data_IF_073389804746
#
_entry.id   IF_073389804746
#
_cell.length_a   1.000
_cell.length_b   1.000
_cell.length_c   1.000
_cell.angle_alpha   90.00
_cell.angle_beta   90.00
_cell.angle_gamma   90.00
#
_symmetry.space_group_name_H-M   'P 1'
#
loop_
_entity.id
_entity.type
_entity.pdbx_description
1 polymer ?
#
# COMPACT_ATOMS: atom_id res chain seq x y z
N UNK A 1 34.12 3.49 32.27
CA UNK A 1 33.42 3.81 31.54
C UNK A 1 33.64 5.28 30.77
N UNK A 2 33.77 4.74 29.26
CA UNK A 2 34.72 5.94 28.31
C UNK A 2 33.25 7.45 28.34
N UNK A 3 33.79 8.64 28.17
CA UNK A 3 32.86 9.56 29.45
C UNK A 3 31.73 10.06 27.87
N UNK A 4 32.88 10.02 26.73
CA UNK A 4 31.53 9.99 25.47
C UNK A 4 30.43 8.97 24.75
N UNK A 5 30.69 8.27 25.54
CA UNK A 5 29.28 6.79 25.62
C UNK A 5 28.36 7.82 26.04
N UNK A 6 28.27 8.62 26.64
CA UNK A 6 26.52 9.37 27.55
C UNK A 6 26.36 10.57 25.58
N UNK A 7 27.22 11.13 25.30
CA UNK A 7 27.17 12.07 23.76
C UNK A 7 27.08 11.57 22.51
N UNK A 8 27.03 9.68 22.47
CA UNK A 8 26.76 8.85 21.20
C UNK A 8 25.52 9.41 20.55
N UNK A 9 25.90 9.75 19.52
CA UNK A 9 25.05 10.31 18.23
C UNK A 9 23.79 9.41 18.19
N UNK A 10 22.57 9.53 18.32
CA UNK A 10 21.56 8.03 17.71
C UNK A 10 21.80 7.58 16.40
N UNK A 11 22.62 8.24 15.65
CA UNK A 11 22.69 8.01 14.36
C UNK A 11 24.08 6.60 14.29
N UNK A 12 24.87 7.05 15.79
CA UNK A 12 26.12 6.46 15.61
C UNK A 12 25.86 4.59 17.06
N UNK A 13 24.50 4.87 17.08
CA UNK A 13 23.94 3.51 18.21
C UNK A 13 23.98 2.20 17.53
N UNK A 14 24.40 1.46 17.34
CA UNK A 14 24.47 -0.01 16.78
C UNK A 14 23.82 -0.87 17.78
N UNK A 15 23.50 -1.32 18.56
CA UNK A 15 23.09 -2.55 19.18
C UNK A 15 22.88 -3.72 18.64
N UNK A 16 23.62 -4.67 18.74
CA UNK A 16 23.68 -5.97 18.86
C UNK A 16 22.80 -6.53 19.54
N UNK A 17 21.36 -7.41 19.16
CA UNK A 17 20.93 -8.04 19.79
C UNK A 17 21.96 -9.72 20.37
N UNK A 18 21.64 -10.40 21.71
CA UNK A 18 21.98 -11.50 21.93
C UNK A 18 21.23 -12.67 22.14
N UNK A 19 20.13 -12.42 21.43
CA UNK A 19 18.87 -13.51 21.60
C UNK A 19 19.19 -14.70 20.80
N UNK A 20 18.81 -15.73 21.16
CA UNK A 20 19.34 -16.98 20.30
C UNK A 20 17.74 -17.67 19.88
N UNK A 21 17.52 -17.03 18.83
CA UNK A 21 16.34 -17.45 18.22
C UNK A 21 16.23 -18.00 16.97
N UNK A 22 15.03 -18.90 16.47
CA UNK A 22 15.18 -19.74 15.41
C UNK A 22 14.99 -18.52 14.19
N UNK A 23 16.12 -18.94 13.05
CA UNK A 23 16.43 -18.14 11.88
C UNK A 23 15.99 -19.50 10.67
N UNK A 24 14.76 -18.83 9.59
CA UNK A 24 14.77 -19.42 8.40
C UNK A 24 15.05 -18.45 7.71
N UNK A 25 15.53 -19.17 6.38
CA UNK A 25 15.45 -18.67 4.99
C UNK A 25 14.63 -18.63 4.21
N UNK A 26 13.78 -18.01 3.95
CA UNK A 26 12.34 -17.84 3.27
C UNK A 26 12.75 -17.40 1.59
N UNK A 27 13.43 -18.11 0.51
CA UNK A 27 14.26 -17.81 -0.43
C UNK A 27 13.01 -17.56 -1.82
N UNK A 28 11.77 -18.32 -1.41
CA UNK A 28 10.52 -17.63 -2.19
C UNK A 28 9.15 -18.11 -1.67
N UNK A 29 8.07 -17.53 -1.95
CA UNK A 29 6.80 -17.76 -1.57
C UNK A 29 6.38 -19.36 -1.48
N UNK A 30 5.89 -19.71 -0.06
CA UNK A 30 5.71 -21.45 -0.36
C UNK A 30 4.52 -21.58 -1.25
N UNK A 31 3.47 -20.99 -1.51
CA UNK A 31 2.07 -20.85 -2.41
C UNK A 31 2.54 -19.85 -3.39
N UNK A 32 2.24 -19.99 -4.61
CA UNK A 32 2.47 -18.81 -5.63
C UNK A 32 1.34 -17.92 -5.28
N UNK A 33 2.30 -16.41 -5.32
CA UNK A 33 1.97 -15.30 -5.15
C UNK A 33 1.53 -14.24 -5.76
N UNK A 34 0.80 -13.09 -6.46
CA UNK A 34 0.67 -12.09 -6.69
C UNK A 34 1.12 -10.55 -5.72
N UNK A 35 1.59 -9.80 -6.43
CA UNK A 35 2.80 -8.31 -5.69
C UNK A 35 0.73 -7.38 -5.61
N UNK A 36 0.39 -7.05 -5.08
CA UNK A 36 -1.33 -6.47 -5.63
C UNK A 36 -0.83 -4.75 -5.19
N UNK A 37 0.39 -4.66 -4.93
CA UNK A 37 0.54 -3.12 -4.70
C UNK A 37 2.01 -2.75 -4.92
N UNK A 38 2.52 -2.54 -6.20
CA UNK A 38 3.84 -2.25 -6.12
C UNK A 38 3.84 -0.97 -7.51
N UNK A 39 4.81 -0.53 -7.98
CA UNK A 39 5.04 0.62 -8.84
C UNK A 39 6.20 0.32 -9.81
N UNK A 40 5.37 0.59 -10.67
CA UNK A 40 6.38 -0.52 -12.20
C UNK A 40 6.13 1.06 -13.21
N UNK A 41 5.95 1.71 -13.36
CA UNK A 41 5.84 3.21 -14.03
C UNK A 41 6.87 4.14 -13.44
N UNK A 42 6.51 5.46 -14.48
CA UNK A 42 7.34 6.70 -14.05
C UNK A 42 6.67 7.62 -13.30
N UNK A 43 5.73 7.19 -12.09
CA UNK A 43 4.92 7.96 -11.49
C UNK A 43 6.18 8.91 -10.07
N UNK A 44 6.71 7.55 -9.62
CA UNK A 44 7.68 8.18 -8.55
C UNK A 44 9.17 8.11 -8.98
N UNK A 45 9.58 7.61 -10.08
CA UNK A 45 10.71 7.79 -10.56
C UNK A 45 10.56 8.69 -12.02
N UNK A 46 11.18 9.97 -11.89
CA UNK A 46 11.33 10.80 -13.20
C UNK A 46 11.99 10.16 -14.30
N UNK A 47 11.11 9.68 -15.39
CA UNK A 47 11.95 9.05 -16.24
C UNK A 47 12.30 7.48 -16.67
N UNK A 48 12.03 6.83 -15.30
CA UNK A 48 12.14 5.44 -15.43
C UNK A 48 11.07 4.82 -14.97
N UNK A 49 11.36 3.08 -15.72
CA UNK A 49 10.04 2.41 -15.49
C UNK A 49 10.38 0.86 -15.74
N UNK A 50 10.09 0.15 -14.40
CA UNK A 50 10.82 -1.10 -14.56
C UNK A 50 10.68 -1.92 -15.77
N UNK A 51 11.78 -2.71 -16.06
CA UNK A 51 11.92 -3.86 -17.46
C UNK A 51 11.28 -5.00 -16.67
N UNK A 52 10.42 -5.07 -17.57
CA UNK A 52 9.40 -6.41 -17.59
C UNK A 52 10.73 -7.98 -17.96
N UNK A 53 11.47 -7.96 -18.48
CA UNK A 53 12.19 -8.88 -18.03
C UNK A 53 13.04 -9.31 -17.03
N UNK A 54 13.54 -8.22 -16.30
CA UNK A 54 13.73 -8.22 -15.15
C UNK A 54 13.18 -8.80 -13.76
N UNK A 55 11.48 -8.01 -13.98
CA UNK A 55 10.43 -8.34 -13.00
C UNK A 55 10.16 -9.75 -13.40
N UNK A 56 10.71 -10.39 -14.41
CA UNK A 56 10.24 -11.88 -14.72
C UNK A 56 10.98 -12.33 -14.18
N UNK A 57 12.10 -12.42 -14.11
CA UNK A 57 13.08 -12.62 -13.40
C UNK A 57 13.10 -12.71 -11.89
N UNK A 58 12.66 -11.69 -11.11
CA UNK A 58 12.30 -11.85 -10.12
C UNK A 58 11.19 -12.63 -9.55
N UNK A 59 9.97 -12.30 -10.62
CA UNK A 59 8.61 -13.53 -10.48
C UNK A 59 9.16 -14.58 -10.10
N UNK A 60 10.07 -14.98 -10.96
CA UNK A 60 10.54 -16.43 -11.19
C UNK A 60 11.26 -17.19 -10.16
N UNK A 61 11.75 -15.92 -9.85
CA UNK A 61 13.06 -16.38 -8.45
C UNK A 61 11.87 -16.80 -7.17
N UNK A 62 10.54 -15.54 -6.75
CA UNK A 62 10.55 -15.52 -5.74
C UNK A 62 8.92 -16.14 -5.99
N UNK A 63 8.92 -17.21 -7.05
CA UNK A 63 7.42 -17.67 -6.80
C UNK A 63 5.96 -16.89 -7.47
N UNK A 64 6.57 -15.83 -7.53
CA UNK A 64 5.08 -14.74 -8.28
C UNK A 64 4.66 -14.80 -9.56
N UNK A 65 2.97 -15.18 -9.68
CA UNK A 65 2.26 -15.23 -10.30
C UNK A 65 2.51 -13.72 -11.42
N UNK A 66 2.23 -12.80 -10.87
CA UNK A 66 1.57 -11.41 -11.50
C UNK A 66 2.53 -10.35 -10.39
N UNK A 67 1.87 -9.15 -10.98
CA UNK A 67 2.28 -7.34 -10.09
C UNK A 67 1.47 -6.72 -10.80
N UNK A 68 1.21 -6.10 -9.66
CA UNK A 68 0.23 -5.35 -10.35
C UNK A 68 1.05 -4.02 -9.85
N UNK A 69 0.59 -3.09 -11.26
CA UNK A 69 1.06 -1.81 -11.28
C UNK A 69 0.19 -1.14 -10.92
N UNK A 70 0.73 -0.15 -10.12
CA UNK A 70 -0.16 0.96 -9.70
C UNK A 70 -0.10 2.47 -10.26
N UNK A 71 1.04 2.62 -11.22
CA UNK A 71 1.83 3.38 -12.07
C UNK A 71 1.29 3.97 -13.51
N UNK A 72 -0.22 3.56 -13.26
CA UNK A 72 -0.24 3.44 -15.09
C UNK A 72 -0.39 4.69 -15.46
N UNK A 73 -0.31 6.03 -14.54
CA UNK A 73 -1.10 7.18 -15.10
C UNK A 73 -2.58 7.51 -15.78
N UNK A 74 -2.46 8.17 -16.79
CA UNK A 74 -3.74 8.52 -17.72
C UNK A 74 -3.39 8.52 -19.25
N UNK A 75 -4.25 8.96 -20.17
CA UNK A 75 -4.12 8.79 -21.80
C UNK A 75 -2.72 8.36 -22.03
N UNK A 76 -2.08 8.83 -22.52
CA UNK A 76 -1.13 8.49 -23.72
C UNK A 76 -0.04 7.39 -22.55
N UNK A 77 0.14 8.17 -21.32
CA UNK A 77 0.80 7.34 -20.17
C UNK A 77 0.03 5.90 -19.69
N UNK A 78 -0.81 5.91 -19.64
CA UNK A 78 -1.83 4.91 -19.45
C UNK A 78 -1.95 3.93 -20.37
N UNK A 79 -1.85 4.01 -21.53
CA UNK A 79 -1.62 3.59 -23.23
C UNK A 79 -0.21 3.01 -23.20
N UNK A 80 1.08 3.56 -23.17
CA UNK A 80 2.31 3.04 -23.21
C UNK A 80 2.63 2.35 -21.69
N UNK A 81 2.14 2.23 -20.80
CA UNK A 81 1.65 1.43 -19.43
C UNK A 81 1.67 0.32 -19.96
N UNK A 82 0.35 -0.03 -20.29
CA UNK A 82 -0.67 -0.53 -20.72
C UNK A 82 -0.21 -1.95 -21.92
N UNK A 83 0.62 -1.15 -22.65
CA UNK A 83 1.51 -2.10 -24.09
C UNK A 83 3.21 -2.17 -23.40
N UNK A 84 3.65 -1.78 -22.39
CA UNK A 84 4.41 -2.24 -21.87
C UNK A 84 4.39 -3.74 -20.84
N UNK A 85 3.10 -3.57 -20.12
CA UNK A 85 3.15 -5.21 -19.01
C UNK A 85 2.05 -5.30 -19.34
N UNK A 86 0.97 -5.08 -19.77
CA UNK A 86 -0.79 -6.25 -19.93
C UNK A 86 -0.30 -6.52 -20.98
N UNK A 87 -0.03 -5.90 -22.18
CA UNK A 87 -0.29 -6.53 -23.57
C UNK A 87 0.70 -7.36 -23.61
N UNK A 88 1.85 -6.81 -23.25
CA UNK A 88 3.09 -7.73 -23.70
C UNK A 88 3.39 -9.17 -22.90
N UNK A 89 2.56 -9.30 -21.71
CA UNK A 89 2.67 -10.15 -20.78
C UNK A 89 1.34 -10.57 -20.16
N UNK A 90 0.27 -11.19 -20.84
CA UNK A 90 -1.20 -11.38 -20.34
C UNK A 90 -0.78 -11.97 -19.28
N UNK A 91 -1.90 -11.55 -18.04
CA UNK A 91 -2.02 -12.67 -16.92
C UNK A 91 -0.75 -12.14 -16.09
N UNK A 92 0.33 -11.85 -16.25
CA UNK A 92 1.51 -11.38 -15.32
C UNK A 92 1.41 -9.85 -14.78
N UNK A 93 0.47 -8.99 -15.57
CA UNK A 93 0.69 -7.64 -14.63
C UNK A 93 -1.03 -7.12 -14.97
N UNK A 94 -1.11 -6.29 -13.95
CA UNK A 94 -2.22 -5.40 -14.39
C UNK A 94 -2.11 -3.79 -13.30
N UNK A 95 -2.11 -3.09 -14.60
CA UNK A 95 -2.56 -1.82 -14.42
C UNK A 95 -3.17 -1.03 -13.88
N UNK A 96 -3.17 -0.30 -12.97
CA UNK A 96 -4.08 0.91 -12.58
C UNK A 96 -4.10 1.91 -13.22
N UNK A 97 -5.37 2.71 -13.56
CA UNK A 97 -4.86 4.21 -14.04
C UNK A 97 -5.11 4.66 -12.89
N UNK A 98 -4.74 6.55 -13.02
CA UNK A 98 -5.11 7.04 -12.18
C UNK A 98 -5.93 8.34 -13.08
N UNK A 99 -6.20 9.46 -11.45
CA UNK A 99 -6.89 10.71 -12.20
C UNK A 99 -5.96 12.24 -12.87
N UNK A 100 -6.51 12.33 -13.34
CA UNK A 100 -5.83 14.12 -13.06
C UNK A 100 -6.65 15.33 -12.23
N UNK A 101 -5.95 14.95 -11.13
CA UNK A 101 -6.58 16.05 -10.32
C UNK A 101 -6.47 17.17 -10.42
N UNK A 102 -5.56 18.00 -11.58
CA UNK A 102 -6.02 18.99 -11.77
C UNK A 102 -7.54 19.56 -12.40
N UNK A 103 -8.09 18.55 -12.82
CA UNK A 103 -9.05 18.61 -13.40
C UNK A 103 -10.30 19.28 -12.29
N UNK A 104 -10.29 19.02 -11.08
CA UNK A 104 -10.96 19.63 -9.64
C UNK A 104 -10.99 21.19 -9.27
N UNK A 105 -9.89 21.88 -10.21
CA UNK A 105 -9.91 23.26 -10.24
C UNK A 105 -11.22 23.66 -10.84
N UNK A 106 -11.93 22.67 -11.67
CA UNK A 106 -12.74 23.08 -12.28
C UNK A 106 -13.89 22.76 -12.16
N UNK A 107 -15.09 23.58 -12.09
CA UNK A 107 -16.51 23.38 -11.78
C UNK A 107 -16.85 22.11 -12.35
N UNK A 108 -18.00 21.06 -11.81
CA UNK A 108 -18.16 19.70 -12.62
C UNK A 108 -16.87 18.79 -12.65
N UNK A 109 -16.56 18.83 -11.90
CA UNK A 109 -15.10 17.81 -11.92
C UNK A 109 -15.47 16.48 -11.74
N UNK A 110 -16.23 16.46 -10.99
CA UNK A 110 -16.71 15.41 -10.72
C UNK A 110 -17.51 13.92 -11.77
N UNK A 111 -18.15 14.77 -12.77
CA UNK A 111 -18.69 14.11 -13.76
C UNK A 111 -17.03 13.65 -15.00
N UNK A 112 -16.24 14.54 -14.93
CA UNK A 112 -15.26 14.65 -16.12
C UNK A 112 -14.54 13.51 -16.07
N UNK A 113 -14.38 13.37 -14.31
CA UNK A 113 -13.53 12.53 -13.59
C UNK A 113 -13.89 11.09 -13.70
N UNK A 114 -15.22 11.12 -13.65
CA UNK A 114 -15.71 9.94 -14.35
C UNK A 114 -15.62 9.12 -15.54
N UNK A 115 -15.74 10.20 -16.29
CA UNK A 115 -15.91 9.74 -17.86
C UNK A 115 -14.19 9.59 -17.77
N UNK A 116 -12.94 9.96 -17.33
CA UNK A 116 -11.68 9.49 -17.12
C UNK A 116 -11.48 8.13 -17.07
N UNK A 117 -12.48 7.57 -15.89
CA UNK A 117 -12.74 6.24 -15.43
C UNK A 117 -12.71 5.38 -16.45
N UNK A 118 -14.23 6.06 -17.12
CA UNK A 118 -14.88 4.96 -17.97
C UNK A 118 -13.92 4.80 -19.23
N UNK A 119 -13.15 5.99 -19.71
CA UNK A 119 -12.21 5.91 -21.13
C UNK A 119 -10.99 5.16 -20.51
N UNK A 120 -10.29 5.25 -19.29
CA UNK A 120 -9.47 4.24 -18.67
C UNK A 120 -10.00 2.51 -18.67
N UNK A 121 -11.33 2.73 -18.50
CA UNK A 121 -11.48 0.91 -18.83
C UNK A 121 -11.93 0.62 -20.05
N UNK A 122 -11.91 1.28 -20.77
CA UNK A 122 -11.87 0.82 -22.24
C UNK A 122 -11.22 0.76 -22.73
N UNK A 123 -9.77 1.35 -22.04
CA UNK A 123 -8.37 1.21 -22.65
C UNK A 123 -7.43 0.18 -22.08
N UNK A 124 -8.62 -0.67 -21.25
CA UNK A 124 -7.40 -1.86 -20.25
C UNK A 124 -7.49 -2.03 -19.15
N UNK A 125 -7.27 -0.42 -18.62
CA UNK A 125 -6.74 -0.63 -16.75
C UNK A 125 -7.61 -1.51 -16.23
N UNK A 126 -7.32 -2.03 -15.22
CA UNK A 126 -7.46 -3.16 -14.15
C UNK A 126 -7.78 -2.30 -12.72
N UNK A 127 -7.69 -1.45 -12.86
CA UNK A 127 -8.40 -0.79 -11.38
C UNK A 127 -7.98 1.24 -11.40
N UNK A 128 -8.73 1.47 -10.47
CA UNK A 128 -8.34 3.01 -10.12
C UNK A 128 -7.56 3.06 -8.98
N UNK A 129 -6.19 3.89 -9.17
CA UNK A 129 -5.39 3.92 -8.06
C UNK A 129 -5.51 5.68 -7.50
N UNK A 130 -6.06 5.85 -6.27
CA UNK A 130 -5.64 6.89 -5.40
C UNK A 130 -4.74 6.88 -4.55
N UNK A 131 -4.16 8.14 -5.06
CA UNK A 131 -3.02 8.74 -3.96
C UNK A 131 -3.39 9.26 -2.25
N UNK A 132 -2.81 9.61 -1.71
CA UNK A 132 -2.71 10.25 -0.21
C UNK A 132 -3.21 11.56 -0.59
N UNK A 133 -2.58 12.00 -1.92
CA UNK A 133 -2.72 13.41 -2.49
C UNK A 133 -4.31 14.49 -1.92
N UNK A 134 -5.13 12.70 -2.40
CA UNK A 134 -7.25 13.19 -2.14
C UNK A 134 -7.14 13.11 -0.90
N UNK A 135 -7.09 14.24 -0.21
CA UNK A 135 -7.43 14.68 1.53
C UNK A 135 -6.03 15.66 1.99
N UNK A 136 -5.29 15.24 0.89
CA UNK A 136 -4.01 16.47 1.56
C UNK A 136 -3.35 17.50 1.02
N UNK A 137 -3.83 17.25 -0.31
CA UNK A 137 -3.16 18.19 -1.17
C UNK A 137 -4.02 18.69 -2.42
N UNK A 138 -5.41 17.71 -2.92
CA UNK A 138 -5.75 17.83 -4.07
C UNK A 138 -6.93 19.45 -3.18
N UNK A 139 -6.98 20.29 -4.31
CA UNK A 139 -7.77 21.50 -4.24
C UNK A 139 -8.83 21.63 -4.80
N UNK A 140 -10.37 22.01 -4.93
CA UNK A 140 -11.03 22.39 -5.64
C UNK A 140 -11.15 23.76 -6.14
N UNK A 141 -11.94 24.24 -7.04
CA UNK A 141 -11.83 25.41 -7.81
C UNK A 141 -11.86 26.80 -6.88
N UNK A 142 -12.34 26.30 -5.60
CA UNK A 142 -12.45 27.40 -4.24
C UNK A 142 -11.21 27.89 -3.49
N UNK A 143 -9.92 26.54 -4.06
CA UNK A 143 -8.63 26.24 -3.28
C UNK A 143 -9.14 25.75 -1.92
N UNK A 144 -10.39 24.63 -1.45
CA UNK A 144 -10.34 24.32 -0.34
C UNK A 144 -10.02 22.69 -0.49
N UNK A 145 -9.55 21.82 0.36
CA UNK A 145 -9.34 21.04 0.27
C UNK A 145 -10.14 19.86 -0.23
N UNK A 146 -9.89 18.67 -1.04
CA UNK A 146 -10.42 18.08 -1.37
C UNK A 146 -10.87 16.75 -0.55
N UNK A 147 -12.00 16.26 0.17
CA UNK A 147 -11.80 15.02 0.81
C UNK A 147 -12.07 13.85 0.10
N UNK A 148 -12.02 12.63 0.81
CA UNK A 148 -12.10 11.20 -0.22
C UNK A 148 -13.65 11.02 -0.07
N UNK A 149 -13.99 11.61 0.62
CA UNK A 149 -16.02 11.84 0.84
C UNK A 149 -16.44 12.89 0.48
N UNK A 150 -16.25 13.85 -0.11
CA UNK A 150 -16.51 14.92 -1.14
C UNK A 150 -18.21 14.43 -1.76
N UNK A 151 -18.90 14.72 -1.80
CA UNK A 151 -19.93 14.20 -2.37
C UNK A 151 -20.21 14.41 -4.38
N UNK A 152 -19.05 15.66 -4.46
CA UNK A 152 -18.56 15.46 -5.96
C UNK A 152 -18.04 14.69 -6.50
N UNK A 153 -17.46 13.40 -5.97
CA UNK A 153 -16.67 12.44 -6.12
C UNK A 153 -17.39 11.48 -6.43
N UNK A 154 -18.88 11.47 -6.30
CA UNK A 154 -19.68 10.05 -6.50
C UNK A 154 -19.68 10.01 -7.71
N UNK A 155 -20.02 10.33 -8.73
CA UNK A 155 -19.84 10.14 -10.27
C UNK A 155 -18.41 9.48 -10.52
N UNK A 156 -17.54 9.43 -10.04
CA UNK A 156 -16.30 8.61 -10.12
C UNK A 156 -16.44 7.47 -9.37
N UNK A 157 -16.90 7.24 -8.15
CA UNK A 157 -16.51 5.92 -7.52
C UNK A 157 -18.36 5.19 -8.26
N UNK A 158 -19.03 5.60 -8.40
CA UNK A 158 -19.99 4.97 -9.47
C UNK A 158 -19.84 4.26 -10.75
N UNK A 159 -18.72 5.32 -12.01
CA UNK A 159 -18.12 4.89 -12.88
C UNK A 159 -17.25 3.44 -12.52
N UNK A 160 -16.40 3.31 -11.34
CA UNK A 160 -15.86 2.62 -11.26
C UNK A 160 -16.72 1.14 -10.94
N UNK A 161 -17.79 1.80 -10.35
CA UNK A 161 -18.51 0.26 -9.71
C UNK A 161 -19.11 -0.50 -10.96
N UNK A 162 -19.86 0.34 -12.10
CA UNK A 162 -20.01 -0.07 -13.75
C UNK A 162 -18.79 -0.43 -14.81
N UNK A 163 -17.68 -0.17 -14.49
CA UNK A 163 -16.70 -0.41 -15.25
C UNK A 163 -16.57 -1.48 -14.27
N UNK A 164 -16.65 -1.94 -13.56
CA UNK A 164 -15.65 -3.32 -12.77
C UNK A 164 -14.57 -3.16 -12.09
N UNK A 165 -13.69 -1.86 -12.19
CA UNK A 165 -12.46 -1.12 -11.65
C UNK A 165 -12.60 -1.22 -9.68
N UNK A 166 -11.95 -2.02 -9.18
CA UNK A 166 -11.67 -1.73 -7.96
C UNK A 166 -10.84 -0.59 -8.09
N UNK A 167 -11.26 -0.16 -7.03
CA UNK A 167 -10.02 1.15 -6.63
C UNK A 167 -9.08 0.67 -5.12
N UNK A 168 -8.09 1.06 -5.48
CA UNK A 168 -6.87 0.70 -4.48
C UNK A 168 -6.53 2.77 -3.79
N UNK A 169 -6.87 2.62 -2.50
CA UNK A 169 -7.06 4.11 -2.37
C UNK A 169 -5.68 4.15 -1.04
N UNK A 170 -4.98 4.80 -1.27
CA UNK A 170 -4.24 4.98 0.04
C UNK A 170 -4.18 6.54 0.52
N UNK A 171 -5.19 6.15 1.90
CA UNK A 171 -5.52 7.29 2.85
C UNK A 171 -4.80 7.20 3.98
N UNK A 172 -4.35 8.79 4.41
CA UNK A 172 -3.61 9.39 5.37
C UNK A 172 -2.60 8.56 5.26
N UNK A 173 -1.23 8.54 6.24
CA UNK A 173 -0.47 8.07 6.49
C UNK A 173 0.33 7.07 7.83
N UNK A 174 1.29 6.46 8.31
CA UNK A 174 1.35 6.26 9.62
C UNK A 174 1.01 7.50 11.01
N UNK A 175 0.16 7.09 11.75
CA UNK A 175 -0.14 8.25 12.91
C UNK A 175 0.76 9.03 13.16
N UNK A 176 2.00 8.59 13.45
CA UNK A 176 3.05 9.27 13.82
C UNK A 176 3.67 10.61 12.68
N UNK A 177 3.18 9.87 11.50
CA UNK A 177 3.34 11.32 10.47
C UNK A 177 2.40 12.56 10.78
N UNK A 178 1.49 12.48 11.54
CA UNK A 178 0.90 13.80 11.89
C UNK A 178 0.92 13.80 13.86
N UNK A 179 2.04 13.63 14.02
CA UNK A 179 2.29 14.07 15.92
C UNK A 179 3.19 15.29 15.56
N UNK A 180 3.32 15.68 16.80
CA UNK A 180 4.31 16.44 16.72
C UNK A 180 5.59 15.77 16.33
N UNK A 181 6.57 16.93 15.44
CA UNK A 181 7.75 16.50 15.49
C UNK A 181 9.24 16.74 16.76
N UNK A 182 8.82 15.69 17.39
CA UNK A 182 9.96 15.59 18.71
C UNK A 182 10.48 14.37 18.52
N UNK A 183 11.03 14.32 19.88
CA UNK A 183 11.95 13.14 20.26
C UNK A 183 11.27 11.91 21.01
N UNK A 184 9.92 12.08 20.99
CA UNK A 184 8.95 10.67 21.44
C UNK A 184 8.40 10.31 20.01
N UNK A 185 8.31 11.01 18.46
CA UNK A 185 8.05 10.44 17.40
C UNK A 185 8.91 9.81 17.22
N UNK A 186 8.14 8.35 17.16
CA UNK A 186 8.55 7.15 16.74
C UNK A 186 9.40 7.16 15.38
N UNK A 187 8.42 8.22 14.30
CA UNK A 187 9.29 7.73 13.09
C UNK A 187 10.03 8.99 12.82
N UNK A 188 10.38 9.75 13.61
CA UNK A 188 11.85 10.79 13.88
C UNK A 188 12.25 10.74 12.44
N UNK A 189 13.51 9.89 12.52
CA UNK A 189 14.38 9.72 11.72
C UNK A 189 14.05 9.52 10.27
N UNK A 190 12.96 8.67 9.91
CA UNK A 190 12.45 8.84 9.16
C UNK A 190 12.07 9.93 8.08
N UNK A 191 10.99 10.84 8.77
CA UNK A 191 10.60 12.15 8.62
C UNK A 191 11.95 13.31 8.48
N UNK A 192 12.66 13.23 9.54
CA UNK A 192 13.87 14.20 9.07
C UNK A 192 14.89 13.94 7.79
N UNK A 193 14.98 12.86 6.85
CA UNK A 193 15.09 12.44 5.58
C UNK A 193 13.46 12.36 4.80
N UNK A 194 12.52 12.55 5.28
CA UNK A 194 11.14 13.29 4.44
C UNK A 194 10.01 14.40 4.71
N UNK A 195 11.14 15.44 5.08
CA UNK A 195 10.38 16.27 6.13
C UNK A 195 8.88 17.07 5.17
N UNK A 196 8.81 16.24 4.07
CA UNK A 196 7.47 16.40 3.21
C UNK A 196 6.86 15.96 3.52
N UNK A 197 6.65 14.46 4.64
CA UNK A 197 5.66 13.63 4.76
C UNK A 197 5.50 13.64 5.82
N UNK A 198 5.66 14.87 6.59
CA UNK A 198 5.15 15.61 7.94
C UNK A 198 3.91 16.11 7.50
N UNK A 199 2.91 15.57 8.21
CA UNK A 199 1.19 16.25 8.33
C UNK A 199 0.61 16.92 9.47
N UNK A 200 1.92 17.09 10.37
CA UNK A 200 1.04 17.83 11.89
C UNK A 200 0.86 19.06 11.89
N UNK A 201 1.20 19.86 10.75
CA UNK A 201 0.38 21.26 10.85
C UNK A 201 -0.62 21.21 10.54
N UNK A 202 -1.45 21.48 11.54
CA UNK A 202 -3.26 21.85 11.91
C UNK A 202 -4.07 22.59 11.05
N UNK A 203 -2.92 23.69 10.44
CA UNK A 203 -3.40 24.92 9.72
C UNK A 203 -3.07 24.31 7.96
N UNK A 204 -2.62 23.27 7.98
CA UNK A 204 -1.94 22.97 6.23
C UNK A 204 -2.94 21.87 6.18
N UNK A 205 -3.04 20.45 6.70
CA UNK A 205 -3.48 19.18 6.80
C UNK A 205 -4.53 18.82 8.10
N UNK A 206 -5.61 17.90 7.59
CA UNK A 206 -6.42 17.83 7.90
C UNK A 206 -6.03 16.62 9.47
N UNK A 207 -6.95 16.19 10.60
CA UNK A 207 -5.86 15.26 11.32
C UNK A 207 -6.27 14.24 10.82
N UNK A 208 -5.77 12.89 11.31
CA UNK A 208 -5.95 11.77 10.82
C UNK A 208 -6.74 11.00 11.19
N UNK A 209 -7.37 11.61 12.38
CA UNK A 209 -8.92 10.70 12.44
C UNK A 209 -10.17 11.30 11.30
N UNK A 210 -9.95 12.63 11.02
CA UNK A 210 -10.60 13.33 9.96
C UNK A 210 -10.19 12.37 8.44
N UNK A 211 -9.23 12.18 8.38
CA UNK A 211 -8.77 11.14 7.11
C UNK A 211 -9.35 10.11 7.04
N UNK A 212 -9.47 9.57 8.41
CA UNK A 212 -10.14 7.92 8.36
C UNK A 212 -12.16 7.81 8.40
N UNK A 213 -12.34 9.08 8.97
CA UNK A 213 -13.67 9.19 8.88
C UNK A 213 -14.25 9.28 7.36
N UNK A 214 -13.08 10.16 7.05
CA UNK A 214 -13.09 10.50 5.22
C UNK A 214 -13.49 9.30 4.55
N UNK A 215 -12.46 8.32 4.77
CA UNK A 215 -12.50 6.76 4.01
C UNK A 215 -13.40 5.89 4.93
N UNK A 216 -14.25 6.01 6.22
CA UNK A 216 -15.03 5.04 6.13
C UNK A 216 -16.42 5.46 6.04
N UNK A 217 -16.58 7.16 5.65
CA UNK A 217 -17.82 7.47 4.91
C UNK A 217 -17.75 7.46 3.20
N UNK A 218 -16.39 7.34 2.47
CA UNK A 218 -16.46 6.86 1.43
C UNK A 218 -16.96 5.37 0.88
N UNK A 219 -16.75 4.88 1.59
CA UNK A 219 -16.60 3.09 1.98
C UNK A 219 -17.97 2.77 2.13
N UNK A 220 -18.96 3.21 2.94
CA UNK A 220 -20.10 2.98 3.50
C UNK A 220 -21.11 3.60 2.39
N UNK A 221 -20.87 4.70 1.98
CA UNK A 221 -21.49 5.82 0.49
C UNK A 221 -21.77 4.84 -0.91
N UNK A 222 -20.41 3.94 -0.75
CA UNK A 222 -20.25 3.18 -2.44
C UNK A 222 -20.41 1.75 -1.93
N UNK A 223 -21.35 1.23 -1.88
CA UNK A 223 -21.42 -0.42 -1.34
C UNK A 223 -21.33 -1.18 -2.31
N UNK A 224 -21.42 -0.28 -3.73
CA UNK A 224 -21.17 -1.67 -4.92
C UNK A 224 -19.77 -1.28 -5.87
N UNK A 225 -19.26 -0.08 -4.95
CA UNK A 225 -17.55 -0.10 -5.74
C UNK A 225 -17.15 -1.07 -5.01
N UNK A 226 -16.04 -1.43 -5.02
CA UNK A 226 -14.65 -2.78 -4.54
C UNK A 226 -13.82 -1.58 -3.96
N UNK A 227 -13.44 -1.36 -2.90
CA UNK A 227 -12.18 -0.61 -2.30
C UNK A 227 -11.02 -1.75 -1.84
N UNK A 228 -9.78 -1.14 -1.93
CA UNK A 228 -8.55 -1.28 -1.41
C UNK A 228 -8.05 -0.61 -0.69
N UNK A 229 -8.29 -0.70 0.91
CA UNK A 229 -7.24 0.47 1.84
C UNK A 229 -6.01 0.10 1.65
N UNK A 230 -4.84 0.90 1.19
CA UNK A 230 -3.91 0.38 1.10
C UNK A 230 -3.21 0.62 2.34
N UNK A 231 -2.13 -0.07 2.76
CA UNK A 231 -1.80 -0.02 4.12
C UNK A 231 -2.26 -0.36 4.84
N UNK A 232 -2.86 -1.67 4.75
CA UNK A 232 -3.66 -1.69 5.79
C UNK A 232 -5.32 -0.97 6.29
N UNK A 233 -5.39 -0.41 5.20
CA UNK A 233 -6.70 0.38 5.38
C UNK A 233 -5.75 2.13 5.84
N UNK A 234 -5.04 2.26 5.74
CA UNK A 234 -4.42 3.76 6.73
C UNK A 234 -3.75 3.61 7.98
N UNK A 235 -4.28 2.32 8.63
CA UNK A 235 -4.49 2.35 10.51
C UNK A 235 -3.52 0.69 10.44
N UNK A 236 -2.45 0.92 10.67
CA UNK A 236 -1.81 -0.63 10.63
C UNK A 236 -1.35 -0.45 12.28
N UNK A 237 -1.02 0.48 13.39
CA UNK A 237 -1.44 1.00 14.19
C UNK A 237 -2.44 0.49 15.09
N UNK A 238 -3.91 0.42 14.72
CA UNK A 238 -5.08 0.24 15.31
C UNK A 238 -5.39 -1.10 14.99
N UNK A 239 -5.19 -2.26 14.58
CA UNK A 239 -6.10 -3.16 14.26
C UNK A 239 -7.11 -3.57 14.51
N UNK A 240 -8.15 -2.87 15.79
CA UNK A 240 -8.88 -3.49 16.33
C UNK A 240 -9.73 -2.14 15.34
N UNK A 241 -9.40 -1.05 14.90
CA UNK A 241 -10.18 -0.29 13.95
C UNK A 241 -10.64 -1.21 12.35
N UNK A 242 -8.97 -1.29 12.29
CA UNK A 242 -9.23 -2.13 10.58
C UNK A 242 -10.43 -4.07 10.90
N UNK A 243 -10.39 -4.48 11.80
CA UNK A 243 -11.21 -5.24 11.95
C UNK A 243 -12.90 -4.96 12.17
N UNK A 244 -13.26 -4.20 12.69
CA UNK A 244 -13.99 -2.82 12.64
C UNK A 244 -14.91 -2.75 11.22
N UNK A 245 -13.78 -2.27 10.78
CA UNK A 245 -14.31 -1.99 8.80
C UNK A 245 -14.31 -3.03 8.43
N UNK A 246 -13.56 -3.83 8.42
CA UNK A 246 -13.51 -5.31 8.14
C UNK A 246 -15.01 -6.25 7.76
N UNK A 247 -15.80 -5.95 8.93
CA UNK A 247 -16.85 -6.96 9.52
C UNK A 247 -17.94 -5.86 9.03
N UNK A 248 -17.34 -4.45 8.80
CA UNK A 248 -19.14 -3.81 8.67
C UNK A 248 -19.17 -3.69 7.47
N UNK A 249 -17.30 -3.40 6.33
CA UNK A 249 -17.80 -3.29 4.96
C UNK A 249 -17.83 -4.41 4.48
N UNK A 250 -18.81 -5.20 3.58
CA UNK A 250 -18.12 -5.81 2.52
C UNK A 250 -17.32 -5.78 1.29
N UNK A 251 -17.86 -4.45 0.91
CA UNK A 251 -16.90 -4.30 -0.06
C UNK A 251 -15.81 -3.49 0.00
N UNK A 252 -14.71 -3.64 0.99
CA UNK A 252 -13.80 -3.25 1.65
C UNK A 252 -12.45 -4.28 1.64
N UNK A 253 -11.60 -4.30 1.08
CA UNK A 253 -10.41 -4.99 1.11
C UNK A 253 -9.29 -4.42 1.79
N UNK A 254 -7.80 -4.83 2.04
CA UNK A 254 -7.03 -4.05 2.29
C UNK A 254 -5.85 -4.65 1.69
N UNK A 255 -4.75 -4.20 1.77
CA UNK A 255 -3.25 -5.06 1.40
C UNK A 255 -2.29 -4.71 2.83
N UNK A 256 -1.07 -5.39 2.84
CA UNK A 256 -0.20 -5.40 3.63
C UNK A 256 0.76 -4.63 3.11
N UNK A 257 1.02 -3.91 2.08
CA UNK A 257 2.23 -3.18 1.88
C UNK A 257 2.71 -1.95 2.59
N UNK A 258 4.23 -2.26 2.64
CA UNK A 258 4.81 -1.38 3.14
C UNK A 258 4.46 -1.62 5.18
N UNK A 259 3.57 -2.72 5.68
CA UNK A 259 3.86 -2.16 6.72
C UNK A 259 3.74 -3.32 7.39
N UNK A 260 4.89 -4.43 7.02
CA UNK A 260 5.35 -5.49 7.78
C UNK A 260 6.04 -4.87 9.46
N UNK A 261 6.81 -3.56 9.53
CA UNK A 261 7.32 -3.21 10.43
C UNK A 261 6.13 -3.08 11.44
N UNK A 262 4.92 -2.91 11.16
CA UNK A 262 3.89 -2.51 12.33
C UNK A 262 3.30 -3.38 12.57
N UNK A 263 3.14 -4.64 11.66
CA UNK A 263 2.00 -6.00 11.72
C UNK A 263 3.28 -7.00 12.13
N UNK A 264 4.22 -6.78 12.21
CA UNK A 264 5.57 -7.90 13.13
C UNK A 264 5.81 -7.01 14.42
N UNK A 265 5.81 -5.57 15.09
CA UNK A 265 5.07 -5.49 16.23
C UNK A 265 4.43 -6.27 17.17
N UNK A 266 3.33 -6.31 16.64
CA UNK A 266 2.06 -6.91 16.60
C UNK A 266 1.66 -8.32 16.15
N UNK A 267 2.65 -9.31 16.05
CA UNK A 267 2.43 -10.09 15.32
C UNK A 267 0.81 -11.50 15.94
N UNK A 268 0.52 -11.68 17.63
CA UNK A 268 -0.80 -12.19 17.77
C UNK A 268 -2.08 -11.56 16.92
N UNK A 269 -2.15 -10.19 16.99
CA UNK A 269 -2.90 -9.48 16.91
C UNK A 269 -3.05 -9.72 15.34
N UNK A 270 -1.93 -9.08 14.67
CA UNK A 270 -1.88 -9.50 12.93
C UNK A 270 -2.37 -10.40 12.32
N UNK A 271 -2.07 -11.68 13.41
CA UNK A 271 -2.10 -13.12 12.83
C UNK A 271 -3.37 -13.36 13.26
N UNK A 272 -4.42 -12.99 14.18
CA UNK A 272 -5.70 -13.39 14.36
C UNK A 272 -6.63 -12.50 13.67
N UNK A 273 -6.16 -11.50 12.95
CA UNK A 273 -6.90 -10.06 11.97
C UNK A 273 -6.73 -11.53 10.63
N UNK A 274 -5.41 -11.77 10.50
CA UNK A 274 -5.19 -12.36 9.01
C UNK A 274 -6.40 -13.54 8.91
N UNK A 275 -5.93 -14.21 10.30
CA UNK A 275 -6.90 -15.90 10.31
C UNK A 275 -8.59 -15.48 9.97
N UNK A 276 -9.11 -14.55 10.79
CA UNK A 276 -10.76 -14.19 10.89
C UNK A 276 -11.06 -13.29 9.29
N UNK A 277 -9.96 -12.41 8.58
CA UNK A 277 -10.49 -11.93 7.58
C UNK A 277 -9.28 -12.55 6.08
N UNK A 278 -8.91 -13.91 5.90
CA UNK A 278 -8.14 -13.99 5.36
C UNK A 278 -8.98 -14.28 3.62
N UNK A 279 -10.06 -13.59 3.44
CA UNK A 279 -10.81 -13.87 2.36
C UNK A 279 -10.67 -11.86 1.48
N UNK A 280 -10.08 -11.48 2.48
CA UNK A 280 -10.31 -9.65 2.47
C UNK A 280 -9.07 -9.21 2.69
N UNK A 281 -7.91 -9.40 2.86
CA UNK A 281 -6.60 -9.39 2.67
C UNK A 281 -6.09 -9.72 1.34
N UNK A 282 -5.13 -8.87 0.79
CA UNK A 282 -4.27 -8.73 -0.17
C UNK A 282 -2.41 -9.10 -0.19
N UNK A 283 -2.15 -9.38 -0.15
CA UNK A 283 -0.56 -9.48 -0.34
C UNK A 283 -0.26 -8.27 -1.54
N UNK A 284 0.89 -7.65 -0.49
CA UNK A 284 1.52 -6.35 -1.48
C UNK A 284 2.90 -6.15 -0.99
N UNK A 285 3.67 -5.41 -1.53
CA UNK A 285 4.86 -5.12 -1.03
C UNK A 285 5.46 -3.58 -0.82
N UNK A 286 4.74 -2.63 -1.59
CA UNK A 286 5.31 -1.25 -2.08
C UNK A 286 6.58 -1.11 -1.92
N UNK A 287 7.38 -2.13 -3.07
CA UNK A 287 9.13 -2.56 -2.97
C UNK A 287 8.68 -1.68 -4.56
N UNK A 288 9.79 -0.37 -4.20
CA UNK A 288 10.02 0.44 -5.26
C UNK A 288 11.47 0.86 -5.58
N UNK A 289 12.47 -0.09 -6.57
CA UNK A 289 11.75 -0.62 -7.67
C UNK A 289 11.62 -2.51 -6.70
N UNK A 290 10.76 -3.21 -7.32
CA UNK A 290 10.63 -4.42 -6.72
C UNK A 290 12.29 -4.92 -7.32
N UNK A 291 12.18 -5.93 -5.69
CA UNK A 291 13.58 -6.44 -5.34
C UNK A 291 13.32 -7.91 -4.48
N UNK A 292 14.19 -8.72 -4.80
CA UNK A 292 13.88 -9.77 -4.24
C UNK A 292 14.10 -9.98 -2.30
N UNK A 293 14.99 -9.20 -2.03
CA UNK A 293 15.60 -9.05 -0.50
C UNK A 293 14.27 -8.42 0.13
N UNK A 294 13.66 -8.11 -0.45
CA UNK A 294 12.16 -7.26 0.38
C UNK A 294 11.07 -8.44 0.51
N UNK A 295 11.28 -8.87 -0.65
CA UNK A 295 9.84 -10.08 -0.77
C UNK A 295 10.25 -11.43 -0.10
N UNK A 296 11.79 -11.99 0.23
CA UNK A 296 11.77 -12.60 1.57
C UNK A 296 11.79 -12.30 2.81
N UNK A 297 11.44 -11.19 3.10
CA UNK A 297 11.45 -10.57 3.92
C UNK A 297 9.93 -10.42 4.60
N UNK A 298 8.97 -10.31 3.24
CA UNK A 298 7.38 -10.56 3.33
C UNK A 298 7.39 -11.97 3.63
N UNK A 299 8.15 -12.47 2.94
CA UNK A 299 7.72 -14.73 2.74
C UNK A 299 8.07 -15.21 4.60
N UNK A 300 9.32 -14.34 4.90
CA UNK A 300 9.23 -14.76 6.33
C UNK A 300 8.95 -14.32 7.21
N UNK A 301 8.20 -13.00 7.20
CA UNK A 301 7.25 -12.67 8.11
C UNK A 301 5.96 -13.36 8.50
N UNK A 302 5.21 -13.52 7.06
CA UNK A 302 4.00 -14.34 6.71
C UNK A 302 4.00 -16.05 6.73
N UNK A 303 5.04 -16.61 6.71
CA UNK A 303 5.54 -18.29 6.59
C UNK A 303 6.17 -18.57 7.96
N UNK A 304 6.66 -17.80 8.59
CA UNK A 304 7.39 -18.31 10.10
C UNK A 304 7.10 -18.01 11.30
N UNK A 305 7.55 -18.68 12.06
CA UNK A 305 6.97 -18.61 13.56
C UNK A 305 8.37 -17.22 14.34
N UNK A 306 9.16 -17.41 13.03
CA UNK A 306 10.47 -16.36 13.39
C UNK A 306 10.31 -15.21 14.27
N UNK A 307 10.92 -14.94 15.55
CA UNK A 307 11.27 -13.62 16.39
C UNK A 307 12.68 -12.87 16.58
N UNK A 308 11.97 -10.86 16.52
CA UNK A 308 13.11 -10.71 16.97
C UNK A 308 14.09 -10.89 15.55
N UNK A 309 13.94 -10.91 14.23
CA UNK A 309 14.26 -10.12 13.40
C UNK A 309 14.49 -9.01 12.67
N UNK A 310 15.37 -8.27 11.29
CA UNK A 310 15.55 -7.08 11.18
C UNK A 310 14.38 -7.01 10.04
N UNK A 311 13.34 -6.33 9.49
CA UNK A 311 12.34 -5.96 8.57
C UNK A 311 12.94 -5.04 7.02
N UNK A 312 14.17 -4.88 7.60
CA UNK A 312 15.00 -4.38 6.72
C UNK A 312 16.37 -4.16 6.10
N UNK A 313 17.42 -4.86 5.15
CA UNK A 313 18.29 -4.90 4.92
C UNK A 313 19.04 -3.74 5.18
N UNK A 314 18.96 -2.68 5.70
CA UNK A 314 19.81 -1.41 6.15
C UNK A 314 20.08 -1.29 7.48
N UNK A 315 21.25 -0.49 7.61
CA UNK A 315 22.24 -0.66 9.18
C UNK A 315 21.01 0.00 9.72
N UNK A 316 20.38 1.59 9.36
CA UNK A 316 19.42 1.98 10.09
C UNK A 316 18.09 1.82 9.17
N UNK A 317 17.26 0.79 9.86
CA UNK A 317 16.13 0.87 9.14
C UNK A 317 14.88 1.91 8.90
N UNK A 318 14.46 1.84 7.92
CA UNK A 318 13.88 2.87 7.33
C UNK A 318 12.74 3.53 7.64
N UNK A 319 12.05 3.00 8.78
CA UNK A 319 10.90 3.40 9.32
C UNK A 319 11.18 3.36 10.55
N UNK A 320 11.57 2.60 11.38
CA UNK A 320 12.42 3.09 12.82
C UNK A 320 12.90 1.46 13.54
N UNK A 321 13.87 2.01 14.37
CA UNK A 321 15.24 0.68 14.72
C UNK A 321 14.47 0.04 16.11
N UNK A 322 13.57 -1.04 14.84
CA UNK A 322 12.49 -2.39 15.80
C UNK A 322 13.01 -3.30 14.76
N UNK A 323 12.42 -4.94 15.87
CA UNK A 323 12.40 -5.47 14.90
C UNK A 323 11.22 -6.32 14.81
N UNK A 324 10.96 -7.38 14.09
CA UNK A 324 9.45 -7.75 14.03
C UNK A 324 9.72 -9.64 14.11
N UNK A 325 8.61 -9.70 14.61
CA UNK A 325 8.45 -11.42 14.45
C UNK A 325 7.07 -12.15 13.57
N UNK A 326 7.68 -13.08 12.84
CA UNK A 326 7.10 -13.70 11.83
C UNK A 326 5.66 -14.14 12.55
N UNK A 327 4.40 -14.91 11.48
CA UNK A 327 2.68 -15.29 11.84
C UNK A 327 2.59 -16.36 12.01
N UNK A 328 3.25 -16.99 10.94
CA UNK A 328 3.17 -18.53 11.14
C UNK A 328 1.93 -18.85 10.35
N UNK A 329 1.23 -18.26 9.41
CA UNK A 329 0.42 -18.51 8.92
C UNK A 329 -0.26 -19.69 8.10
N UNK A 330 -1.24 -20.29 8.23
CA UNK A 330 -1.62 -21.60 7.22
C UNK A 330 -1.50 -21.72 6.24
N UNK A 331 -1.31 -22.49 5.34
CA UNK A 331 -1.12 -23.00 3.60
C UNK A 331 -2.24 -21.89 3.29
N UNK A 332 -3.61 -22.42 3.79
CA UNK A 332 -4.57 -22.12 2.84
C UNK A 332 -5.09 -20.46 3.14
N UNK A 333 -4.65 -19.63 4.85
CA UNK A 333 -4.74 -18.38 4.44
C UNK A 333 -3.65 -17.72 3.70
N UNK A 334 -2.61 -18.44 3.64
CA UNK A 334 -1.53 -17.97 2.37
C UNK A 334 -2.02 -17.77 1.21
N UNK A 335 -2.39 -19.37 0.76
CA UNK A 335 -3.03 -19.40 -0.59
C UNK A 335 -4.16 -18.25 -0.51
N UNK A 336 -4.75 -17.54 -0.13
CA UNK A 336 -6.08 -16.55 -0.38
C UNK A 336 -5.11 -15.34 0.29
N UNK A 337 -4.63 -14.55 0.82
CA UNK A 337 -4.03 -13.63 0.74
C UNK A 337 -2.41 -13.80 -0.48
N UNK A 338 -2.15 -14.46 -0.64
CA UNK A 338 -1.14 -14.37 -1.84
C UNK A 338 -2.01 -14.26 -2.85
N UNK A 339 -2.67 -15.01 -3.45
CA UNK A 339 -3.04 -14.93 -4.52
C UNK A 339 -4.87 -15.12 -5.18
N UNK A 340 -5.31 -15.40 -4.61
CA UNK A 340 -6.51 -16.19 -4.80
C UNK A 340 -7.78 -14.80 -4.08
N UNK A 341 -7.19 -13.80 -3.47
CA UNK A 341 -8.09 -12.72 -3.27
C UNK A 341 -7.94 -11.98 -4.44
N UNK A 342 -6.15 -11.24 -4.92
CA UNK A 342 -6.05 -10.78 -5.68
C UNK A 342 -6.92 -10.92 -6.90
N UNK A 343 -6.70 -12.74 -7.31
CA UNK A 343 -7.60 -12.36 -8.45
C UNK A 343 -8.93 -12.52 -8.33
N UNK A 344 -9.54 -12.73 -7.71
CA UNK A 344 -11.10 -12.45 -7.10
C UNK A 344 -11.30 -10.80 -7.29
N UNK A 345 -9.99 -10.03 -7.12
CA UNK A 345 -10.50 -8.30 -6.61
C UNK A 345 -10.16 -7.37 -8.39
N UNK A 346 -9.18 -7.90 -8.89
CA UNK A 346 -8.62 -7.59 -9.56
C UNK A 346 -8.42 -8.20 -10.98
N UNK A 347 -9.46 -7.79 -11.99
CA UNK A 347 -9.49 -8.60 -13.34
C UNK A 347 -7.94 -8.81 -14.01
N UNK A 348 -7.37 -9.71 -14.75
CA UNK A 348 -6.82 -9.84 -15.71
C UNK A 348 -5.34 -10.13 -14.82
N UNK A 349 -5.56 -10.87 -13.68
CA UNK A 349 -4.68 -12.03 -13.06
C UNK A 349 -4.86 -13.54 -13.37
N UNK A 350 -5.59 -13.87 -14.28
CA UNK A 350 -5.48 -14.98 -14.67
C UNK A 350 -4.54 -16.52 -14.91
N UNK A 351 -3.63 -15.42 -15.01
CA UNK A 351 -2.54 -16.57 -15.40
C UNK A 351 -1.85 -18.02 -14.42
#
# INVERSE_FOLDING_TARGET
MDPWLGDLPLRAYRPRSRLRVSEHEVARARVPAIDAHNHLGRWLAEGWASDPSELSEIMGSCNLLGIVNLDGGWGDELEANLDRYDRAHPGRFATFCHLDWREAAVPGFGDRLADDVARSAAAGAKGLKVWKDLGLHVRDDLGELLMPDDARLAPVWASCAETGLPVLIHTADPVAFFDPLDARNERLEELLEHPDWWFGDRERFPSFDRLLDAFESLVAGNPRTVFVGAHVGGFAEDLGWVRRMLDTYPNLHVDLAARVSELGRQPSAARDLLLAHADRVLFGTDAFPPDEATYRIHFRFLETADEHFAYSTEDVPPQGRWTISGLDLPEEVLAAVYARNARRVIPGLDA
#
